data_IF_141765493424
#
_entry.id   IF_141765493424
#
_cell.length_a   1.000
_cell.length_b   1.000
_cell.length_c   1.000
_cell.angle_alpha   90.00
_cell.angle_beta   90.00
_cell.angle_gamma   90.00
#
_symmetry.space_group_name_H-M   'P 1'
#
loop_
_entity.id
_entity.type
_entity.pdbx_description
1 polymer ?
#
# COMPACT_ATOMS: atom_id res chain seq x y z
N UNK A 1 2.78 19.52 9.70
CA UNK A 1 1.37 18.87 9.35
C UNK A 1 1.49 17.30 8.71
N UNK A 2 1.46 16.47 8.88
CA UNK A 2 2.29 15.20 8.97
C UNK A 2 2.27 14.48 7.81
N UNK A 3 3.54 15.01 7.38
CA UNK A 3 4.41 14.97 5.86
C UNK A 3 4.25 13.65 5.30
N UNK A 4 4.62 12.10 6.63
CA UNK A 4 4.94 11.45 5.93
C UNK A 4 4.20 10.09 5.13
N UNK A 5 2.70 10.36 5.15
CA UNK A 5 1.74 9.88 4.01
C UNK A 5 2.12 10.39 2.83
N UNK A 6 2.90 11.88 2.38
CA UNK A 6 2.75 12.65 0.93
C UNK A 6 4.01 12.18 0.78
N UNK A 7 5.34 12.37 1.67
CA UNK A 7 6.41 11.59 1.48
C UNK A 7 6.56 9.91 1.01
N UNK A 8 5.70 9.01 1.44
CA UNK A 8 5.53 8.05 0.95
C UNK A 8 4.73 7.77 -0.61
N UNK A 9 3.98 8.56 -0.83
CA UNK A 9 3.46 8.75 -1.99
C UNK A 9 4.19 9.25 -2.92
N UNK A 10 5.42 10.25 -2.71
CA UNK A 10 6.31 10.36 -3.44
C UNK A 10 7.16 9.63 -4.04
N UNK A 11 7.33 8.65 -2.96
CA UNK A 11 8.80 8.16 -3.07
C UNK A 11 7.47 6.59 -4.12
N UNK A 12 6.53 6.06 -3.62
CA UNK A 12 5.82 5.76 -4.26
C UNK A 12 5.81 5.95 -6.18
N UNK A 13 5.75 6.72 -6.16
CA UNK A 13 5.36 7.67 -7.65
C UNK A 13 7.16 7.27 -8.23
N UNK A 14 7.75 8.12 -7.78
CA UNK A 14 9.25 7.53 -8.02
C UNK A 14 9.62 6.61 -8.63
N UNK A 15 8.94 5.23 -7.68
CA UNK A 15 9.27 3.87 -7.80
C UNK A 15 8.25 3.36 -8.81
N UNK A 16 7.45 4.09 -9.25
CA UNK A 16 6.22 3.55 -10.38
C UNK A 16 7.41 3.33 -11.64
N UNK A 17 8.10 4.17 -12.24
CA UNK A 17 9.55 4.28 -13.16
C UNK A 17 10.23 3.28 -13.33
N UNK A 18 10.27 2.70 -11.88
CA UNK A 18 11.53 1.55 -11.96
C UNK A 18 11.22 0.32 -12.68
N UNK A 19 12.89 -0.44 -12.95
CA UNK A 19 12.66 -1.76 -12.95
C UNK A 19 11.78 -2.32 -11.85
N UNK A 20 11.11 -3.71 -12.56
CA UNK A 20 10.01 -4.19 -11.40
C UNK A 20 10.95 -5.48 -11.08
N UNK A 21 12.04 -5.57 -11.85
CA UNK A 21 12.89 -6.90 -10.74
C UNK A 21 13.57 -6.24 -9.70
N UNK A 22 14.09 -4.86 -9.27
CA UNK A 22 14.63 -3.51 -8.60
C UNK A 22 13.14 -3.14 -7.65
N UNK A 23 12.25 -3.25 -7.61
CA UNK A 23 10.91 -2.67 -6.99
C UNK A 23 9.73 -3.35 -6.53
N UNK A 24 9.43 -4.04 -6.03
CA UNK A 24 8.42 -4.11 -5.19
C UNK A 24 7.06 -2.96 -6.13
N UNK A 25 7.06 -2.18 -5.88
CA UNK A 25 6.10 -0.99 -6.27
C UNK A 25 5.90 -1.09 -7.78
N UNK A 26 7.13 -1.26 -8.62
CA UNK A 26 7.35 -1.49 -10.16
C UNK A 26 6.60 -2.72 -10.15
N UNK A 27 6.70 -3.84 -9.82
CA UNK A 27 5.91 -4.79 -9.65
C UNK A 27 4.72 -5.18 -9.83
N UNK A 28 4.09 -4.42 -8.50
CA UNK A 28 2.67 -4.04 -8.68
C UNK A 28 1.97 -3.37 -9.64
N UNK A 29 2.47 -2.38 -10.19
CA UNK A 29 1.94 -1.49 -11.09
C UNK A 29 1.87 -2.50 -12.40
N UNK A 30 3.46 -3.28 -13.10
CA UNK A 30 3.38 -4.11 -14.01
C UNK A 30 2.38 -5.25 -13.66
N UNK A 31 1.81 -5.68 -12.94
CA UNK A 31 0.83 -6.49 -12.43
C UNK A 31 -0.47 -6.16 -12.54
N UNK A 32 -0.61 -4.60 -12.13
CA UNK A 32 -1.94 -3.92 -13.01
C UNK A 32 -3.09 -4.19 -11.68
N UNK A 33 -3.98 -3.04 -11.37
CA UNK A 33 -4.98 -2.96 -10.91
C UNK A 33 -5.94 -3.87 -9.91
N UNK A 34 -5.74 -5.24 -10.67
CA UNK A 34 -6.81 -6.50 -10.04
C UNK A 34 -6.13 -6.79 -9.39
N UNK A 35 -4.54 -6.84 -9.49
CA UNK A 35 -3.36 -7.22 -7.84
C UNK A 35 -3.52 -6.46 -7.07
N UNK A 36 -3.06 -5.00 -7.06
CA UNK A 36 -3.44 -3.61 -6.18
C UNK A 36 -4.33 -4.15 -5.36
N UNK A 37 -5.95 -4.71 -6.46
CA UNK A 37 -7.15 -4.34 -5.36
C UNK A 37 -6.98 -5.55 -4.64
N UNK A 38 -6.57 -7.09 -4.91
CA UNK A 38 -6.28 -8.09 -3.99
C UNK A 38 -5.51 -7.68 -3.13
N UNK A 39 -4.27 -7.03 -2.83
CA UNK A 39 -3.23 -6.82 -1.51
C UNK A 39 -4.39 -5.70 -1.23
N UNK A 40 -5.26 -4.67 -1.26
CA UNK A 40 -6.23 -3.77 -0.72
C UNK A 40 -6.90 -4.65 0.20
N UNK A 41 -7.99 -5.30 -0.70
CA UNK A 41 -8.62 -6.22 0.58
C UNK A 41 -8.42 -7.18 0.91
N UNK A 42 -6.69 -8.46 0.64
CA UNK A 42 -6.19 -8.76 1.69
C UNK A 42 -5.80 -8.26 3.18
N UNK A 43 -5.04 -7.08 3.20
CA UNK A 43 -4.63 -5.90 4.80
C UNK A 43 -5.77 -5.70 5.07
N UNK A 44 -7.33 -4.68 4.19
CA UNK A 44 -7.72 -4.68 4.92
C UNK A 44 -8.95 -6.09 5.95
N UNK A 45 -8.66 -7.03 5.29
CA UNK A 45 -9.41 -8.41 6.53
C UNK A 45 -8.12 -8.59 7.61
N UNK A 46 -6.68 -8.77 7.30
CA UNK A 46 -6.37 -8.88 8.05
C UNK A 46 -6.08 -7.34 9.26
N UNK A 47 -6.42 -6.72 8.82
CA UNK A 47 -6.42 -5.33 9.93
C UNK A 47 -7.64 -5.41 10.89
N UNK A 48 -8.81 -6.54 10.01
CA UNK A 48 -9.94 -6.37 11.03
C UNK A 48 -9.85 -7.73 11.94
N UNK A 49 -9.10 -8.74 11.24
CA UNK A 49 -8.43 -9.86 12.16
C UNK A 49 -7.60 -9.69 13.15
N UNK A 50 -6.52 -8.82 12.86
CA UNK A 50 -5.45 -8.69 13.98
C UNK A 50 -6.52 -7.74 15.16
N UNK A 51 -7.39 -6.35 14.84
CA UNK A 51 -8.31 -5.82 15.65
C UNK A 51 -9.39 -6.99 16.67
N UNK A 52 -9.88 -7.87 16.29
CA UNK A 52 -10.69 -8.96 16.90
C UNK A 52 -9.83 -9.70 18.08
N UNK A 53 -8.31 -9.94 17.16
CA UNK A 53 -7.53 -10.93 17.99
C UNK A 53 -6.96 -10.08 19.19
N UNK A 54 -6.86 -8.80 19.51
CA UNK A 54 -6.33 -7.93 20.41
C UNK A 54 -4.81 -8.25 20.75
N UNK A 55 -4.36 -7.91 19.33
CA UNK A 55 -2.81 -8.27 18.86
C UNK A 55 -2.41 -6.88 18.00
N UNK A 56 -2.39 -5.83 19.27
CA UNK A 56 -1.82 -4.69 18.79
C UNK A 56 -0.41 -4.29 17.55
N UNK A 57 0.57 -5.23 17.91
CA UNK A 57 1.42 -5.18 17.20
C UNK A 57 1.38 -5.39 15.71
N UNK A 58 0.21 -6.68 15.54
CA UNK A 58 -0.14 -7.20 13.95
C UNK A 58 -1.01 -5.77 13.64
N UNK A 59 -1.59 -5.78 14.87
CA UNK A 59 -2.75 -4.58 14.34
C UNK A 59 -1.91 -3.27 13.58
N UNK A 60 -1.07 -2.88 13.81
CA UNK A 60 -0.19 -1.81 13.56
C UNK A 60 0.46 -1.90 12.57
N UNK A 61 0.92 -3.02 12.03
CA UNK A 61 1.66 -4.01 11.15
C UNK A 61 0.59 -3.69 9.91
N UNK A 62 -0.16 -4.48 10.04
CA UNK A 62 -1.26 -4.62 8.87
C UNK A 62 -2.15 -3.27 8.17
N UNK A 63 -2.42 -2.28 9.53
CA UNK A 63 -2.81 -0.85 9.37
C UNK A 63 -2.05 -0.10 8.52
N UNK A 64 -0.68 -0.34 8.71
CA UNK A 64 0.41 0.43 8.05
C UNK A 64 0.45 -0.09 6.28
N UNK A 65 0.25 -1.56 6.20
CA UNK A 65 0.34 -1.83 5.18
C UNK A 65 -1.05 -1.83 4.12
N UNK A 66 -2.37 -1.71 4.72
CA UNK A 66 -3.18 -1.30 4.13
C UNK A 66 -3.23 -0.03 3.61
N UNK A 67 -2.40 1.02 4.52
CA UNK A 67 -2.32 2.36 4.14
C UNK A 67 -1.02 2.59 3.03
N UNK A 68 -0.26 1.78 2.99
CA UNK A 68 0.73 1.83 1.66
C UNK A 68 -0.11 1.15 0.70
N UNK A 69 -0.88 -0.03 0.51
CA UNK A 69 -1.48 -0.22 -0.64
C UNK A 69 -2.63 0.32 -1.06
N UNK A 70 -3.34 1.21 -0.16
CA UNK A 70 -3.87 2.19 -0.31
C UNK A 70 -3.55 3.27 -1.24
N UNK A 71 -2.36 3.81 -0.93
CA UNK A 71 -1.21 4.87 -1.57
C UNK A 71 -1.22 4.30 -2.73
N UNK A 72 -0.78 2.98 -3.14
CA UNK A 72 -0.22 2.83 -4.47
C UNK A 72 -1.73 2.69 -5.35
N UNK A 73 -2.86 2.22 -4.81
CA UNK A 73 -4.14 2.43 -5.68
C UNK A 73 -4.60 3.70 -6.07
N UNK A 74 -3.79 4.69 -4.92
CA UNK A 74 -4.52 6.03 -5.56
C UNK A 74 -3.59 6.48 -6.22
N UNK A 75 -2.25 6.26 -6.55
CA UNK A 75 -1.10 6.30 -7.39
C UNK A 75 -1.29 5.69 -8.59
N UNK A 76 -2.23 4.42 -9.00
CA UNK A 76 -2.66 3.90 -10.10
C UNK A 76 -3.44 4.57 -10.83
N UNK A 77 -4.34 5.54 -10.40
CA UNK A 77 -4.98 6.12 -10.49
C UNK A 77 -4.85 7.58 -10.91
N UNK A 78 -3.87 8.24 -10.47
CA UNK A 78 -2.74 9.58 -10.66
C UNK A 78 -3.86 10.51 -9.64
N UNK A 79 -4.10 9.93 -8.44
CA UNK A 79 -4.37 10.56 -7.59
C UNK A 79 -3.37 10.42 -6.35
N UNK A 80 -3.08 11.10 -5.63
CA UNK A 80 -2.43 11.24 -4.32
C UNK A 80 -3.37 11.75 -2.63
N UNK A 81 -2.69 11.54 -1.54
CA UNK A 81 -3.36 12.33 -0.43
C UNK A 81 -3.30 13.14 -0.16
#
# INVERSE_FOLDING_TARGET
MSDTLKDLAAVIEARKAASADSSYVAGLFEKGMNTILKKVGEEAAETIIAAKEDNDSQLVYETADLWFHTLVMLSARGLGP
#
